data_IF_346731884702
#
_entry.id   IF_346731884702
#
_cell.length_a   1.000
_cell.length_b   1.000
_cell.length_c   1.000
_cell.angle_alpha   90.00
_cell.angle_beta   90.00
_cell.angle_gamma   90.00
#
_symmetry.space_group_name_H-M   'P 1'
#
loop_
_entity.id
_entity.type
_entity.pdbx_description
1 polymer ?
#
# COMPACT_ATOMS: atom_id res chain seq x y z
N UNK A 1 16.57 -18.56 -11.35
CA UNK A 1 15.65 -17.77 -11.58
C UNK A 1 16.61 -16.87 -12.37
N UNK A 2 18.01 -16.43 -12.59
CA UNK A 2 18.89 -15.41 -13.02
C UNK A 2 18.80 -16.17 -14.56
N UNK A 3 18.81 -17.19 -14.84
CA UNK A 3 18.72 -17.61 -16.28
C UNK A 3 17.60 -16.86 -17.02
N UNK A 4 16.37 -17.69 -15.86
CA UNK A 4 15.27 -17.39 -16.83
C UNK A 4 14.45 -15.60 -16.63
N UNK A 5 15.08 -14.81 -15.79
CA UNK A 5 15.16 -13.58 -15.96
C UNK A 5 15.92 -12.86 -17.10
N UNK A 6 17.04 -13.47 -17.56
CA UNK A 6 18.32 -12.86 -18.63
C UNK A 6 17.13 -13.23 -19.72
N UNK A 7 16.81 -14.45 -20.01
CA UNK A 7 16.26 -14.87 -21.24
C UNK A 7 14.76 -13.81 -21.47
N UNK A 8 14.11 -14.06 -20.46
CA UNK A 8 12.55 -13.54 -21.01
C UNK A 8 12.85 -11.61 -21.10
N UNK A 9 14.41 -11.48 -20.26
CA UNK A 9 14.60 -9.54 -20.65
C UNK A 9 14.83 -9.48 -22.27
N UNK A 10 16.01 -10.78 -22.65
CA UNK A 10 16.48 -10.19 -24.02
C UNK A 10 15.20 -10.63 -24.75
N UNK A 11 14.14 -11.69 -24.31
CA UNK A 11 12.92 -11.91 -25.75
C UNK A 11 12.18 -10.47 -25.28
N UNK A 12 11.76 -9.54 -24.34
CA UNK A 12 11.27 -8.64 -24.15
C UNK A 12 11.67 -7.66 -25.08
N UNK A 13 12.88 -7.85 -25.32
CA UNK A 13 14.19 -6.63 -25.64
C UNK A 13 13.84 -6.44 -27.09
N UNK A 14 13.76 -7.83 -27.78
CA UNK A 14 13.28 -8.01 -29.00
C UNK A 14 12.16 -7.79 -29.53
N UNK A 15 11.36 -8.48 -28.78
CA UNK A 15 10.04 -7.88 -28.96
C UNK A 15 9.25 -6.18 -29.45
N UNK A 16 9.90 -5.54 -28.19
CA UNK A 16 10.38 -4.55 -28.43
C UNK A 16 10.71 -3.85 -29.53
N UNK A 17 11.50 -4.46 -30.59
CA UNK A 17 12.90 -4.01 -31.51
C UNK A 17 13.83 -3.20 -31.08
N UNK A 18 14.07 -3.72 -30.01
CA UNK A 18 15.16 -2.66 -28.93
C UNK A 18 16.56 -2.88 -28.98
N UNK A 19 16.83 -4.39 -29.52
CA UNK A 19 17.75 -5.25 -29.16
C UNK A 19 19.22 -4.48 -30.29
N UNK A 20 18.82 -4.18 -31.30
CA UNK A 20 19.80 -3.58 -32.60
C UNK A 20 20.36 -1.99 -31.46
N UNK A 21 19.83 -1.74 -30.44
CA UNK A 21 20.39 -0.55 -29.65
C UNK A 21 21.21 -0.73 -28.40
N UNK A 22 22.62 -0.30 -28.67
CA UNK A 22 23.77 -0.37 -27.65
C UNK A 22 22.96 0.16 -26.85
N UNK A 23 22.31 1.44 -26.06
CA UNK A 23 21.96 1.93 -25.01
C UNK A 23 21.19 1.13 -24.63
N UNK A 24 20.42 0.43 -24.90
CA UNK A 24 19.26 -0.22 -23.90
C UNK A 24 19.74 -1.41 -24.14
N UNK A 25 20.97 -2.15 -24.62
CA UNK A 25 21.84 -3.59 -24.27
C UNK A 25 22.68 -3.10 -22.74
N UNK A 26 23.29 -1.67 -22.91
CA UNK A 26 24.18 -1.92 -22.35
C UNK A 26 23.13 -1.44 -20.19
N UNK A 27 22.46 -0.56 -20.66
CA UNK A 27 21.51 -0.24 -19.62
C UNK A 27 20.48 -1.94 -19.11
N UNK A 28 19.93 -2.56 -19.79
CA UNK A 28 19.30 -3.95 -19.65
C UNK A 28 20.56 -4.64 -18.72
N UNK A 29 21.76 -4.53 -19.75
CA UNK A 29 22.71 -5.70 -18.43
C UNK A 29 23.01 -4.94 -17.45
N UNK A 30 23.39 -3.99 -17.05
CA UNK A 30 23.60 -3.38 -15.93
C UNK A 30 22.48 -3.37 -14.55
N UNK A 31 20.92 -3.47 -15.57
CA UNK A 31 19.80 -3.32 -14.40
C UNK A 31 20.03 -4.87 -13.94
N UNK A 32 19.94 -5.99 -14.79
CA UNK A 32 19.99 -7.50 -14.52
C UNK A 32 21.20 -7.87 -13.80
N UNK A 33 22.63 -7.10 -13.56
CA UNK A 33 23.28 -7.13 -12.88
C UNK A 33 23.24 -6.72 -11.16
N UNK A 34 22.64 -6.03 -11.18
CA UNK A 34 22.22 -5.28 -9.71
C UNK A 34 21.05 -6.04 -8.70
N UNK A 35 19.77 -6.42 -9.91
CA UNK A 35 19.06 -7.31 -9.15
C UNK A 35 19.61 -8.55 -8.88
N UNK A 36 20.49 -9.55 -9.87
CA UNK A 36 21.02 -10.65 -9.61
C UNK A 36 21.85 -10.34 -8.04
N UNK A 37 22.91 -9.80 -8.34
CA UNK A 37 23.89 -9.37 -7.45
C UNK A 37 22.61 -9.09 -6.06
N UNK A 38 21.64 -8.36 -6.09
CA UNK A 38 20.61 -8.53 -4.64
C UNK A 38 19.66 -9.54 -4.02
N UNK A 39 19.92 -10.44 -5.45
CA UNK A 39 18.67 -11.76 -5.47
C UNK A 39 17.76 -11.60 -5.46
N UNK A 40 17.13 -10.88 -6.09
CA UNK A 40 15.79 -9.85 -6.35
C UNK A 40 15.07 -10.70 -7.87
N UNK A 41 15.80 -11.78 -8.76
CA UNK A 41 15.38 -12.01 -9.91
C UNK A 41 14.19 -12.72 -10.26
N UNK A 42 13.95 -13.66 -8.53
CA UNK A 42 12.55 -14.38 -8.60
C UNK A 42 11.55 -13.37 -8.22
N UNK A 43 11.75 -12.30 -7.41
CA UNK A 43 10.83 -11.12 -7.29
C UNK A 43 10.11 -10.75 -8.47
N UNK A 44 10.78 -10.30 -9.62
CA UNK A 44 10.37 -9.81 -10.84
C UNK A 44 10.13 -11.13 -12.00
N UNK A 45 10.64 -12.33 -11.62
CA UNK A 45 9.65 -13.11 -12.19
C UNK A 45 8.28 -13.37 -11.95
N UNK A 46 8.01 -13.81 -10.03
CA UNK A 46 6.29 -13.08 -9.94
C UNK A 46 5.89 -12.08 -10.30
N UNK A 47 6.55 -10.98 -10.27
CA UNK A 47 5.45 -9.44 -10.99
C UNK A 47 5.44 -9.82 -12.04
N UNK A 48 6.67 -10.36 -13.03
CA UNK A 48 6.20 -10.68 -14.16
C UNK A 48 4.99 -11.91 -14.65
N UNK A 49 4.74 -13.03 -14.11
CA UNK A 49 3.27 -13.88 -13.89
C UNK A 49 1.97 -13.03 -13.27
N UNK A 50 2.02 -12.08 -12.43
CA UNK A 50 0.86 -11.40 -12.17
C UNK A 50 0.65 -10.38 -13.03
N UNK A 51 1.94 -9.78 -13.69
CA UNK A 51 1.59 -8.73 -14.99
C UNK A 51 0.75 -9.84 -15.97
N UNK A 52 1.35 -11.23 -16.38
CA UNK A 52 0.94 -11.92 -17.80
C UNK A 52 -0.55 -12.18 -17.08
N UNK A 53 -1.14 -12.85 -16.05
CA UNK A 53 -2.16 -12.32 -15.50
C UNK A 53 -3.10 -11.61 -15.43
N UNK A 54 -2.81 -10.48 -15.30
CA UNK A 54 -3.76 -9.05 -15.28
C UNK A 54 -4.19 -9.16 -16.67
N UNK A 55 -2.99 -8.95 -17.21
CA UNK A 55 -3.06 -8.80 -18.85
C UNK A 55 -3.56 -9.54 -19.87
N UNK A 56 -3.88 -10.72 -19.24
CA UNK A 56 -5.27 -11.47 -20.43
C UNK A 56 -6.50 -11.57 -19.70
N UNK A 57 -6.41 -11.01 -18.74
CA UNK A 57 -8.26 -10.99 -18.05
C UNK A 57 -8.69 -9.17 -18.15
N UNK A 58 -7.82 -8.32 -17.69
CA UNK A 58 -8.13 -6.87 -17.36
C UNK A 58 -7.43 -5.78 -17.95
N UNK A 59 -7.95 -4.74 -17.79
CA UNK A 59 -6.72 -3.41 -17.94
C UNK A 59 -5.88 -3.24 -16.79
N UNK A 60 -4.81 -2.99 -17.15
CA UNK A 60 -3.69 -2.72 -16.40
C UNK A 60 -3.20 -0.94 -16.49
N UNK A 61 -2.36 -0.55 -15.50
CA UNK A 61 -2.23 1.13 -15.56
C UNK A 61 -0.41 0.80 -16.30
N UNK A 62 -0.30 1.83 -17.17
CA UNK A 62 1.18 1.79 -17.66
C UNK A 62 2.12 2.12 -16.97
N UNK A 63 2.11 2.00 -15.83
CA UNK A 63 2.71 1.92 -14.51
C UNK A 63 3.01 3.35 -13.56
N UNK A 64 3.46 2.98 -12.06
CA UNK A 64 3.44 4.12 -11.24
C UNK A 64 4.29 3.79 -10.36
N UNK A 65 4.74 5.10 -9.49
CA UNK A 65 5.90 4.91 -8.64
C UNK A 65 7.37 4.94 -9.19
N UNK A 66 8.02 4.39 -8.99
CA UNK A 66 9.83 4.14 -9.20
C UNK A 66 9.93 3.02 -10.09
N UNK A 67 9.03 2.22 -10.24
CA UNK A 67 9.10 1.05 -10.72
C UNK A 67 9.29 1.43 -12.49
N UNK A 68 8.69 2.43 -13.27
CA UNK A 68 8.88 3.05 -14.27
C UNK A 68 9.97 3.29 -14.90
N UNK A 69 11.35 3.40 -14.12
CA UNK A 69 12.70 3.53 -14.19
C UNK A 69 13.34 2.52 -14.71
N UNK A 70 12.68 0.95 -14.75
CA UNK A 70 13.38 -0.24 -14.85
C UNK A 70 12.98 -0.50 -15.92
N UNK A 71 14.25 -0.43 -17.26
CA UNK A 71 14.03 -0.96 -18.31
C UNK A 71 13.90 -2.60 -18.42
N UNK A 72 14.54 -3.49 -17.55
CA UNK A 72 13.84 -4.82 -17.05
C UNK A 72 12.24 -4.94 -16.50
N UNK A 73 11.68 -4.09 -16.11
CA UNK A 73 10.31 -3.93 -15.66
C UNK A 73 9.60 -3.75 -17.18
N UNK A 74 10.02 -2.84 -17.88
CA UNK A 74 9.52 -2.33 -18.78
C UNK A 74 9.55 -3.53 -20.00
N UNK A 75 10.67 -4.72 -20.33
CA UNK A 75 10.51 -5.44 -21.28
C UNK A 75 10.19 -6.78 -20.26
N UNK A 76 9.83 -6.80 -19.88
CA UNK A 76 8.95 -7.97 -18.99
C UNK A 76 7.42 -7.58 -18.76
N UNK A 77 7.25 -6.17 -19.73
CA UNK A 77 5.37 -6.27 -19.58
C UNK A 77 4.68 -5.48 -18.40
N UNK A 78 5.91 -5.54 -17.09
CA UNK A 78 5.16 -4.86 -16.37
C UNK A 78 4.79 -3.71 -16.07
N UNK A 79 5.75 -2.20 -16.33
CA UNK A 79 5.29 -1.41 -17.01
C UNK A 79 5.17 -1.30 -18.91
N UNK A 80 4.33 0.02 -19.02
CA UNK A 80 4.53 0.05 -20.45
C UNK A 80 5.31 1.80 -20.71
N UNK A 81 6.62 2.33 -19.91
CA UNK A 81 6.44 3.12 -19.86
C UNK A 81 8.04 2.86 -19.89
N UNK A 82 8.76 3.45 -21.26
CA UNK A 82 10.16 3.36 -21.89
C UNK A 82 11.08 4.27 -20.42
N UNK A 83 11.63 3.75 -19.81
CA UNK A 83 12.84 4.58 -19.07
C UNK A 83 13.34 5.19 -19.63
N UNK A 84 14.45 4.95 -21.21
CA UNK A 84 15.43 5.56 -21.59
C UNK A 84 14.97 6.59 -22.54
N UNK A 85 13.59 6.47 -23.12
CA UNK A 85 12.87 7.45 -23.81
C UNK A 85 12.83 8.59 -22.97
N UNK A 86 12.36 8.21 -21.78
CA UNK A 86 11.83 9.29 -20.67
C UNK A 86 13.30 9.68 -19.21
N UNK A 87 14.10 9.27 -19.77
CA UNK A 87 15.52 9.62 -19.02
C UNK A 87 15.25 9.26 -17.51
N UNK A 88 14.36 8.09 -17.54
CA UNK A 88 14.24 7.97 -15.91
C UNK A 88 15.41 6.96 -15.34
N UNK A 89 15.70 6.86 -14.23
CA UNK A 89 17.14 6.48 -13.78
C UNK A 89 16.43 4.92 -12.63
N UNK A 90 17.15 4.56 -13.08
CA UNK A 90 17.28 3.07 -12.27
C UNK A 90 17.35 3.31 -10.91
N UNK A 91 18.43 3.46 -10.75
CA UNK A 91 18.77 4.02 -9.24
C UNK A 91 18.29 5.04 -8.21
N UNK A 92 16.74 5.35 -9.01
CA UNK A 92 15.54 5.60 -8.12
C UNK A 92 14.65 4.58 -7.62
N UNK A 93 14.71 3.68 -8.67
CA UNK A 93 13.62 2.49 -8.16
C UNK A 93 14.80 1.04 -7.24
N UNK A 94 16.04 0.94 -7.83
CA UNK A 94 16.71 -0.29 -7.16
C UNK A 94 18.06 0.48 -7.07
N UNK A 95 18.69 0.41 -6.18
CA UNK A 95 20.27 1.01 -5.72
C UNK A 95 20.91 -0.38 -5.79
N UNK A 96 21.85 0.20 -6.01
CA UNK A 96 23.15 -1.15 -6.08
C UNK A 96 23.07 -1.98 -4.73
N UNK A 97 23.21 -0.89 -3.31
CA UNK A 97 23.12 -0.94 -1.76
C UNK A 97 22.20 -1.51 -0.97
N UNK A 98 21.01 -1.53 -1.77
CA UNK A 98 19.46 -1.96 -1.71
C UNK A 98 19.61 -2.99 -0.32
N UNK A 99 18.74 -3.61 0.61
CA UNK A 99 18.75 -4.82 1.09
C UNK A 99 17.37 -4.82 1.19
N UNK A 100 16.47 -4.25 0.77
CA UNK A 100 14.83 -4.24 1.00
C UNK A 100 14.48 -4.66 -0.79
N UNK A 101 13.40 -5.57 -1.18
CA UNK A 101 12.66 -5.90 -1.88
C UNK A 101 12.73 -4.59 -2.32
N UNK A 102 12.82 -4.05 -4.30
CA UNK A 102 11.75 -3.04 -4.54
C UNK A 102 10.44 -2.83 -4.58
N UNK A 103 10.01 -1.93 -4.58
CA UNK A 103 8.65 -1.71 -4.37
C UNK A 103 7.73 -1.24 -5.99
N UNK A 104 7.13 -2.23 -6.63
CA UNK A 104 6.43 -2.48 -7.96
C UNK A 104 4.93 -1.96 -7.07
N UNK A 105 4.51 -1.26 -7.36
CA UNK A 105 3.05 -0.66 -7.83
C UNK A 105 2.76 -1.11 -9.15
N UNK A 106 1.57 -1.85 -9.17
CA UNK A 106 0.94 -2.49 -9.87
C UNK A 106 -0.55 -2.36 -10.40
N UNK A 107 -1.03 -1.12 -10.85
CA UNK A 107 -2.69 -0.82 -11.63
C UNK A 107 -3.02 -1.78 -11.61
N UNK A 108 -4.64 -2.16 -11.71
CA UNK A 108 -5.22 -2.70 -12.36
C UNK A 108 -6.58 -2.35 -12.55
N UNK A 109 -7.74 -2.75 -13.16
CA UNK A 109 -8.98 -2.03 -12.64
C UNK A 109 -9.79 -3.23 -12.10
N UNK A 110 -9.32 -4.29 -11.89
CA UNK A 110 -9.99 -5.56 -10.72
C UNK A 110 -9.23 -5.95 -9.83
N UNK A 111 -8.88 -5.28 -8.96
CA UNK A 111 -7.72 -5.99 -7.97
C UNK A 111 -8.57 -7.32 -7.03
N UNK A 112 -9.58 -7.25 -7.36
CA UNK A 112 -10.43 -8.53 -6.28
C UNK A 112 -10.52 -9.72 -7.22
N UNK A 113 -10.01 -9.85 -8.36
CA UNK A 113 -10.43 -10.79 -9.70
C UNK A 113 -8.95 -11.23 -10.24
N UNK A 114 -8.52 -10.34 -9.74
CA UNK A 114 -6.93 -10.58 -9.93
C UNK A 114 -6.20 -11.48 -8.80
N UNK A 115 -6.68 -11.19 -7.43
CA UNK A 115 -6.14 -11.55 -6.41
C UNK A 115 -6.65 -13.29 -6.34
N UNK A 116 -8.49 -13.35 -6.92
CA UNK A 116 -8.63 -14.88 -6.97
C UNK A 116 -7.83 -15.45 -8.18
N UNK A 117 -7.46 -15.05 -8.66
CA UNK A 117 -7.00 -15.73 -10.07
C UNK A 117 -5.38 -16.11 -9.74
N UNK A 118 -4.63 -15.45 -8.79
CA UNK A 118 -3.25 -15.85 -8.51
C UNK A 118 -3.38 -16.79 -7.38
N UNK A 119 -4.93 -17.20 -6.33
CA UNK A 119 -5.01 -18.05 -5.57
C UNK A 119 -5.54 -19.07 -6.90
N UNK A 120 -6.13 -18.95 -7.76
CA UNK A 120 -6.62 -20.41 -8.87
C UNK A 120 -4.92 -20.83 -9.26
N UNK A 121 -4.39 -20.24 -9.34
CA UNK A 121 -2.84 -20.39 -10.56
C UNK A 121 -1.71 -21.12 -8.97
N UNK A 122 -1.59 -20.31 -8.04
CA UNK A 122 -0.57 -20.92 -7.09
C UNK A 122 -1.37 -21.14 -5.60
N UNK A 123 -2.53 -21.65 -5.50
CA UNK A 123 -3.02 -22.03 -4.43
C UNK A 123 -3.00 -20.96 -2.99
N UNK A 124 -4.24 -21.37 -2.13
CA UNK A 124 -4.19 -20.87 -1.27
C UNK A 124 -3.49 -20.63 -0.37
N UNK A 125 -2.57 -21.63 0.13
CA UNK A 125 -1.35 -21.99 1.03
C UNK A 125 -0.07 -21.06 0.40
N UNK A 126 0.27 -20.17 -1.22
CA UNK A 126 0.71 -19.84 -1.54
C UNK A 126 0.95 -18.14 -1.54
N UNK A 127 -0.62 -17.68 -1.72
CA UNK A 127 -0.92 -16.60 -1.96
C UNK A 127 -2.23 -16.75 -0.93
N UNK A 128 -2.02 -14.97 -0.59
CA UNK A 128 -3.09 -14.51 0.33
C UNK A 128 -3.45 -12.89 0.47
N UNK A 129 -4.28 -12.59 0.70
CA UNK A 129 -4.59 -11.20 0.69
C UNK A 129 -4.07 -10.90 1.93
N UNK A 130 -3.59 -9.84 1.87
CA UNK A 130 -3.19 -9.26 3.37
C UNK A 130 -4.56 -8.56 4.23
N UNK A 131 -4.31 -8.57 5.57
CA UNK A 131 -5.23 -8.59 6.04
C UNK A 131 -5.03 -7.57 6.87
N UNK A 132 -6.17 -6.15 6.92
CA UNK A 132 -6.19 -4.80 8.06
C UNK A 132 -7.02 -5.12 9.09
N UNK A 133 -6.40 -4.94 10.25
CA UNK A 133 -7.45 -4.79 11.87
C UNK A 133 -7.79 -3.00 11.73
N UNK A 134 -9.15 -2.49 11.34
CA UNK A 134 -9.57 -1.41 11.91
C UNK A 134 -9.43 -1.37 12.97
N UNK A 135 -9.16 -0.07 13.19
CA UNK A 135 -9.86 0.18 15.08
C UNK A 135 -10.52 1.49 15.01
N UNK A 136 -10.87 1.43 16.31
CA UNK A 136 -11.88 2.58 16.42
C UNK A 136 -11.86 3.82 16.87
N UNK A 137 -11.72 4.60 15.59
CA UNK A 137 -11.13 6.17 15.26
C UNK A 137 -12.09 6.91 16.22
N UNK A 138 -11.60 8.10 16.55
CA UNK A 138 -12.21 8.37 17.54
C UNK A 138 -13.35 9.43 17.12
N UNK A 139 -13.26 10.40 16.12
CA UNK A 139 -14.58 10.71 15.78
C UNK A 139 -15.73 9.87 15.32
N UNK A 140 -15.14 9.03 14.51
CA UNK A 140 -16.39 7.36 14.37
C UNK A 140 -16.94 6.97 15.86
N UNK A 141 -16.21 6.64 16.57
CA UNK A 141 -16.54 6.56 17.86
C UNK A 141 -17.47 7.05 18.65
N UNK A 142 -16.68 8.89 18.90
CA UNK A 142 -18.00 9.25 19.46
C UNK A 142 -19.08 9.45 19.02
N UNK A 143 -19.16 9.45 17.84
CA UNK A 143 -20.91 9.41 17.15
C UNK A 143 -21.27 8.13 17.13
N UNK A 144 -20.71 7.09 17.24
CA UNK A 144 -21.06 6.02 17.53
C UNK A 144 -22.14 5.35 18.89
N UNK A 145 -21.13 5.71 19.83
CA UNK A 145 -21.56 5.43 21.19
C UNK A 145 -22.41 6.49 21.46
N UNK A 146 -22.50 8.02 21.08
CA UNK A 146 -23.50 9.38 21.18
C UNK A 146 -25.15 8.15 20.51
N UNK A 147 -25.32 7.80 19.78
CA UNK A 147 -26.19 7.09 19.00
C UNK A 147 -26.86 5.97 19.86
N UNK A 148 -25.89 5.38 20.89
CA UNK A 148 -26.68 4.51 21.87
C UNK A 148 -27.04 5.27 23.27
N UNK A 149 -26.85 7.00 23.07
CA UNK A 149 -27.78 7.56 24.07
C UNK A 149 -28.67 8.46 23.44
N UNK A 150 -28.92 8.07 22.29
CA UNK A 150 -30.26 8.94 21.09
C UNK A 150 -29.82 10.39 21.02
N UNK A 151 -28.29 10.79 21.17
CA UNK A 151 -28.32 12.41 21.45
C UNK A 151 -28.25 12.31 19.54
N UNK A 152 -28.78 13.61 19.39
CA UNK A 152 -28.64 14.11 17.96
C UNK A 152 -27.68 13.68 17.33
N UNK A 153 -27.39 13.42 16.22
CA UNK A 153 -26.26 12.61 15.14
C UNK A 153 -25.64 14.29 15.21
N UNK A 154 -26.77 15.65 14.00
CA UNK A 154 -26.43 16.79 13.63
C UNK A 154 -25.32 17.73 15.22
N UNK A 155 -26.08 17.41 16.37
CA UNK A 155 -25.27 17.72 17.48
C UNK A 155 -23.80 17.21 17.41
N UNK A 156 -23.78 15.80 17.39
CA UNK A 156 -22.41 15.28 17.55
C UNK A 156 -21.52 15.09 16.52
N UNK A 157 -22.04 15.61 15.14
CA UNK A 157 -21.38 15.93 13.76
C UNK A 157 -20.58 17.06 13.71
N UNK A 158 -21.79 18.16 14.71
CA UNK A 158 -20.93 19.35 15.22
C UNK A 158 -19.91 19.79 15.44
N UNK A 159 -20.13 18.84 17.15
CA UNK A 159 -19.04 18.94 18.26
C UNK A 159 -17.56 17.96 17.27
N UNK A 160 -17.81 16.94 16.68
CA UNK A 160 -16.90 16.01 16.33
C UNK A 160 -16.10 16.80 15.24
N UNK A 161 -16.57 17.30 14.33
CA UNK A 161 -15.44 18.40 13.63
C UNK A 161 -15.43 20.05 14.12
N UNK A 162 -15.62 20.02 14.80
CA UNK A 162 -15.11 21.58 15.75
C UNK A 162 -14.00 21.25 16.52
N UNK A 163 -14.01 20.05 17.24
CA UNK A 163 -12.63 19.24 18.22
C UNK A 163 -11.66 18.92 17.44
N UNK A 164 -11.73 18.68 16.06
CA UNK A 164 -10.26 18.37 15.25
C UNK A 164 -10.11 19.28 15.14
N UNK A 165 -10.76 20.59 14.69
CA UNK A 165 -10.07 21.72 13.88
C UNK A 165 -9.44 22.75 15.17
N UNK A 166 -9.75 22.65 16.34
CA UNK A 166 -9.29 22.95 17.67
C UNK A 166 -8.36 22.25 18.11
N UNK A 167 -7.79 21.10 18.02
CA UNK A 167 -7.40 20.39 18.87
C UNK A 167 -5.92 19.53 17.94
N UNK A 168 -6.06 20.01 16.04
CA UNK A 168 -5.12 19.47 15.75
C UNK A 168 -4.27 20.78 15.16
N UNK A 169 -4.18 22.23 15.52
CA UNK A 169 -3.22 22.73 15.10
C UNK A 169 -2.37 22.92 16.52
N UNK A 170 -2.94 22.49 17.09
CA UNK A 170 -2.51 23.03 18.74
C UNK A 170 -1.24 21.56 18.71
N UNK A 171 -2.41 20.17 18.79
CA UNK A 171 -1.50 18.92 18.87
C UNK A 171 0.37 18.87 18.04
N UNK A 172 -0.14 19.83 16.83
CA UNK A 172 1.00 19.88 15.98
C UNK A 172 1.97 20.79 16.00
N UNK A 173 1.81 21.52 16.76
CA UNK A 173 2.66 22.53 17.23
C UNK A 173 3.39 22.06 18.65
N UNK A 174 2.69 21.18 19.58
CA UNK A 174 3.18 20.37 20.63
C UNK A 174 4.22 19.65 19.96
N UNK A 175 4.25 18.96 18.80
CA UNK A 175 5.22 17.77 18.16
C UNK A 175 6.12 18.57 17.42
N UNK A 176 6.19 20.09 17.14
CA UNK A 176 6.93 20.29 15.93
C UNK A 176 6.47 20.14 14.58
N UNK A 177 5.44 19.53 14.15
CA UNK A 177 5.08 18.87 12.96
C UNK A 177 4.76 20.58 11.66
N UNK A 178 5.53 21.00 11.37
CA UNK A 178 5.41 22.11 10.02
C UNK A 178 4.27 21.51 9.54
N UNK A 179 4.28 20.61 8.71
CA UNK A 179 3.70 20.05 7.30
C UNK A 179 3.24 18.03 7.67
N UNK A 180 1.96 18.23 6.45
CA UNK A 180 1.70 16.80 6.40
C UNK A 180 0.25 16.49 7.47
N UNK A 181 -0.32 15.30 7.23
CA UNK A 181 -1.68 14.97 8.16
C UNK A 181 -0.88 14.53 8.95
N UNK A 182 -1.91 15.39 10.53
CA UNK A 182 -1.72 14.78 11.87
C UNK A 182 -2.59 14.39 12.04
N UNK A 183 -2.90 13.25 13.34
CA UNK A 183 -4.42 12.64 13.89
C UNK A 183 -4.24 12.74 15.25
N UNK A 184 -4.40 13.63 16.25
CA UNK A 184 -4.35 14.38 17.37
C UNK A 184 -5.14 13.05 18.12
N UNK A 185 -4.25 12.71 19.33
CA UNK A 185 -4.70 11.53 19.96
C UNK A 185 -5.70 11.62 20.97
N UNK A 186 -6.73 10.73 21.78
CA UNK A 186 -7.52 11.42 22.75
C UNK A 186 -7.24 12.17 23.64
N UNK A 187 -6.22 12.11 24.36
CA UNK A 187 -5.50 12.56 25.47
C UNK A 187 -5.17 14.46 24.90
N UNK A 188 -4.71 14.29 23.46
CA UNK A 188 -4.68 15.68 22.63
C UNK A 188 -6.09 16.23 22.96
N UNK A 189 -7.04 15.48 21.89
CA UNK A 189 -8.28 16.06 22.04
C UNK A 189 -8.99 16.56 23.20
N UNK A 190 -8.86 16.09 24.63
CA UNK A 190 -9.15 16.31 25.40
C UNK A 190 -8.80 17.44 26.15
N UNK A 191 -7.19 17.62 25.86
CA UNK A 191 -6.53 19.10 26.14
C UNK A 191 -6.64 20.06 25.59
N UNK A 192 -6.97 19.85 24.22
CA UNK A 192 -7.40 20.96 22.93
C UNK A 192 -8.77 21.33 22.72
N UNK A 193 -9.13 20.83 22.77
CA UNK A 193 -10.77 21.02 22.32
C UNK A 193 -11.89 21.28 23.43
N UNK A 194 -12.05 22.81 24.07
CA UNK A 194 -12.92 23.32 24.57
C UNK A 194 -14.47 22.31 24.45
N UNK A 195 -14.62 22.60 22.90
CA UNK A 195 -16.05 22.16 22.43
C UNK A 195 -16.32 20.58 23.19
N UNK A 196 -15.18 20.14 23.07
CA UNK A 196 -15.40 18.56 23.48
C UNK A 196 -15.64 17.96 24.82
N UNK A 197 -14.65 19.05 25.44
CA UNK A 197 -15.14 19.02 27.28
C UNK A 197 -16.03 19.25 27.60
N UNK A 198 -16.87 20.17 26.97
CA UNK A 198 -18.46 20.91 27.10
C UNK A 198 -19.34 20.08 26.79
N UNK A 199 -19.01 18.83 25.75
CA UNK A 199 -20.14 18.03 25.05
C UNK A 199 -19.82 17.05 25.96
N UNK A 200 -18.49 16.32 26.59
CA UNK A 200 -18.54 15.44 27.90
C UNK A 200 -18.97 15.66 29.04
N UNK A 201 -18.92 16.85 29.34
CA UNK A 201 -19.48 17.47 30.76
C UNK A 201 -21.05 16.89 30.61
N UNK A 202 -21.68 17.55 29.91
CA UNK A 202 -23.05 16.99 29.49
C UNK A 202 -23.35 15.57 29.69
N UNK A 203 -22.69 14.62 28.98
CA UNK A 203 -22.48 13.55 28.33
C UNK A 203 -21.51 12.46 29.06
N UNK A 204 -21.49 12.52 30.35
CA UNK A 204 -20.21 11.43 30.96
C UNK A 204 -20.34 10.04 30.86
N UNK A 205 -21.16 9.63 29.88
CA UNK A 205 -21.27 8.36 29.71
C UNK A 205 -20.95 8.10 28.60
N UNK A 206 -20.64 9.16 27.88
CA UNK A 206 -20.12 8.75 26.65
C UNK A 206 -19.34 9.38 26.57
N UNK A 207 -18.09 10.00 27.61
CA UNK A 207 -16.64 9.97 27.72
C UNK A 207 -16.19 8.10 28.27
N UNK A 208 -16.87 7.56 29.21
CA UNK A 208 -16.08 6.52 29.76
C UNK A 208 -16.63 5.46 29.00
N UNK A 209 -17.15 5.19 27.62
CA UNK A 209 -17.19 4.44 26.96
C UNK A 209 -16.23 4.60 25.65
N UNK A 210 -15.95 6.05 25.29
CA UNK A 210 -14.71 6.52 24.53
C UNK A 210 -14.00 6.17 24.89
N UNK A 211 -13.17 6.44 26.05
CA UNK A 211 -12.14 6.17 26.92
C UNK A 211 -11.70 4.59 27.18
N UNK A 212 -12.77 3.95 27.11
CA UNK A 212 -12.26 2.59 27.03
C UNK A 212 -12.48 1.93 25.66
N UNK A 213 -12.94 2.58 24.79
CA UNK A 213 -12.95 1.76 23.47
C UNK A 213 -11.88 2.58 22.12
N UNK A 214 -11.02 3.66 22.34
CA UNK A 214 -10.50 4.05 21.32
C UNK A 214 -9.40 3.52 20.99
N UNK A 215 -8.83 3.44 20.12
CA UNK A 215 -7.71 2.55 19.42
C UNK A 215 -8.13 0.94 19.88
N UNK A 216 -9.16 0.62 20.52
CA UNK A 216 -9.18 -1.16 20.50
C UNK A 216 -9.89 -1.50 18.73
N UNK A 217 -9.61 -2.79 18.72
CA UNK A 217 -9.68 -3.17 17.08
C UNK A 217 -11.24 -3.78 16.81
N UNK A 218 -11.87 -2.71 15.92
CA UNK A 218 -13.29 -2.93 15.45
C UNK A 218 -13.89 -4.22 15.08
N UNK A 219 -12.82 -4.38 13.59
CA UNK A 219 -12.87 -5.27 12.84
C UNK A 219 -11.81 -6.11 12.06
N UNK A 220 -11.81 -6.73 11.34
CA UNK A 220 -10.68 -7.45 10.26
C UNK A 220 -11.48 -6.96 8.86
N UNK A 221 -10.30 -6.54 8.04
CA UNK A 221 -10.80 -6.46 6.50
C UNK A 221 -9.47 -6.87 5.62
N UNK A 222 -9.93 -7.11 4.19
CA UNK A 222 -8.89 -7.38 3.12
C UNK A 222 -8.58 -5.72 2.98
N UNK A 223 -6.99 -5.66 2.80
CA UNK A 223 -6.18 -4.86 2.35
C UNK A 223 -6.85 -5.10 0.68
N UNK A 224 -7.29 -3.38 -0.13
CA UNK A 224 -7.35 -2.95 -1.46
C UNK A 224 -6.19 -3.88 -2.01
N UNK A 225 -5.29 -3.50 -1.99
CA UNK A 225 -4.19 -3.62 -2.65
C UNK A 225 -3.42 -4.83 -2.33
N UNK A 226 -2.72 -5.13 -1.18
CA UNK A 226 -1.58 -5.59 -0.67
C UNK A 226 -2.10 -7.44 -0.76
N UNK A 227 -1.26 -8.19 -1.69
CA UNK A 227 -0.94 -9.65 -1.51
C UNK A 227 0.30 -10.29 -1.12
N UNK A 228 0.26 -11.30 -0.43
CA UNK A 228 1.13 -11.74 -0.02
C UNK A 228 1.67 -13.26 -1.13
N UNK A 229 2.85 -13.24 -1.71
CA UNK A 229 3.14 -14.69 -2.42
C UNK A 229 4.34 -15.27 -1.93
N UNK A 230 4.20 -16.44 -1.03
CA UNK A 230 5.33 -17.32 -0.91
C UNK A 230 4.51 -18.84 -0.67
N UNK A 231 5.89 -19.72 -0.51
CA UNK A 231 5.65 -21.11 -0.50
C UNK A 231 5.32 -21.44 0.94
N UNK A 232 4.32 -22.18 1.42
CA UNK A 232 3.72 -22.64 2.68
C UNK A 232 3.37 -21.54 3.54
N UNK A 233 2.56 -20.60 3.44
CA UNK A 233 2.46 -18.99 3.90
C UNK A 233 1.92 -19.84 5.38
N UNK A 234 1.17 -21.05 5.39
CA UNK A 234 0.81 -22.01 7.02
C UNK A 234 2.03 -21.58 7.75
N UNK A 235 3.27 -21.73 7.22
CA UNK A 235 3.97 -22.37 8.13
C UNK A 235 4.80 -20.99 8.91
N UNK A 236 4.50 -20.12 8.40
CA UNK A 236 4.99 -18.41 8.73
C UNK A 236 4.43 -17.19 8.98
N UNK A 237 3.01 -17.73 8.71
CA UNK A 237 1.96 -16.43 9.09
C UNK A 237 0.71 -17.40 9.26
N UNK A 238 -0.42 -16.77 10.36
CA UNK A 238 -1.61 -17.01 11.07
C UNK A 238 -2.02 -16.86 9.60
N UNK A 239 -3.02 -18.39 9.04
CA UNK A 239 -4.25 -17.51 7.65
C UNK A 239 -5.53 -17.32 8.33
N UNK A 240 -6.47 -16.39 8.16
CA UNK A 240 -7.52 -16.12 8.63
C UNK A 240 -8.96 -16.14 7.88
N UNK A 241 -9.62 -17.19 7.47
CA UNK A 241 -10.51 -17.54 6.73
C UNK A 241 -11.86 -16.65 6.54
#
# INVERSE_FOLDING_TARGET
ATEALLSLSIEGLREAGLDGCEAYIARLRDELHIIDDRGFSKYFLTMKAIADAANGMMLSGPGRGSAAGSLVAYVLGITQVDPIKYGLLFSRFLRSDATDYPDIDYDVSDSMALKDKLIEMWGEDTVAPISNWNTLQLRSLIKDISKLYDIPFTEVNTVTNIMMREATPLAKKKHGIKAGIYAPTWEEVMEFSPTLQTFLAMHPEVKSHVEGLVGQVRSCSRHAGGVVVAENLNEYMPLIN
#
